data_IF_871096882703
#
_entry.id   IF_871096882703
#
_cell.length_a   1.000
_cell.length_b   1.000
_cell.length_c   1.000
_cell.angle_alpha   90.00
_cell.angle_beta   90.00
_cell.angle_gamma   90.00
#
_symmetry.space_group_name_H-M   'P 1'
#
loop_
_entity.id
_entity.type
_entity.pdbx_description
1 polymer ?
#
# COMPACT_ATOMS: atom_id res chain seq x y z
N UNK A 1 -3.42 -21.52 -5.06
CA UNK A 1 -3.78 -20.56 -3.41
C UNK A 1 -3.12 -19.27 -3.74
N UNK A 2 -3.75 -18.42 -3.57
CA UNK A 2 -2.19 -17.36 -3.76
C UNK A 2 -2.00 -16.98 -2.35
N UNK A 3 -0.52 -16.35 -2.46
CA UNK A 3 -0.07 -16.53 -1.09
C UNK A 3 0.36 -15.05 -1.59
N UNK A 4 0.58 -14.66 -0.14
CA UNK A 4 1.14 -12.84 0.07
C UNK A 4 2.03 -12.99 1.25
N UNK A 5 3.01 -12.12 0.82
CA UNK A 5 4.28 -12.67 2.19
C UNK A 5 3.71 -10.50 2.76
N UNK A 6 3.66 -10.49 3.96
CA UNK A 6 3.68 -9.32 4.70
C UNK A 6 5.12 -8.40 4.58
N UNK A 7 4.82 -7.10 3.91
CA UNK A 7 6.19 -6.46 4.05
C UNK A 7 6.49 -5.61 5.58
N UNK A 8 7.88 -5.95 6.19
CA UNK A 8 7.80 -5.31 7.26
C UNK A 8 8.28 -3.38 7.34
N UNK A 9 7.64 -2.68 6.46
CA UNK A 9 7.17 -0.98 6.73
C UNK A 9 7.76 -0.48 7.71
N UNK A 10 7.08 -0.85 8.82
CA UNK A 10 7.23 -0.21 10.33
C UNK A 10 8.81 -0.92 10.61
N UNK A 11 9.73 -1.59 10.36
CA UNK A 11 10.70 -2.17 10.60
C UNK A 11 10.36 -3.82 11.17
N UNK A 12 11.72 -4.16 11.20
CA UNK A 12 11.63 -5.61 11.73
C UNK A 12 12.07 -6.49 12.89
N UNK A 13 11.04 -6.60 14.01
CA UNK A 13 11.45 -6.56 15.30
C UNK A 13 11.50 -8.15 15.84
N UNK A 14 12.80 -8.65 17.04
CA UNK A 14 12.88 -9.60 17.29
C UNK A 14 11.19 -10.01 18.79
N UNK A 15 10.92 -8.51 19.13
CA UNK A 15 9.78 -8.79 20.32
C UNK A 15 8.97 -7.55 19.86
N UNK A 16 7.19 -8.21 19.38
CA UNK A 16 6.42 -7.66 19.29
C UNK A 16 6.51 -6.19 20.27
N UNK A 17 5.81 -4.92 19.21
CA UNK A 17 5.51 -3.99 20.18
C UNK A 17 6.58 -3.32 20.74
N UNK A 18 7.92 -3.52 20.52
CA UNK A 18 9.45 -2.68 21.03
C UNK A 18 10.23 -2.44 19.98
N UNK A 19 11.21 -1.71 20.29
CA UNK A 19 12.05 -1.35 19.01
C UNK A 19 13.42 -2.11 19.29
N UNK A 20 13.26 -2.74 20.30
CA UNK A 20 14.65 -4.43 21.21
C UNK A 20 14.95 -4.48 19.65
N UNK A 21 16.21 -4.73 19.42
CA UNK A 21 16.37 -5.78 18.50
C UNK A 21 15.87 -5.66 17.07
N UNK A 22 15.06 -4.45 16.93
CA UNK A 22 14.78 -4.12 15.33
C UNK A 22 15.33 -3.87 14.18
N UNK A 23 15.06 -4.57 13.22
CA UNK A 23 16.19 -4.16 11.88
C UNK A 23 15.24 -2.75 11.51
N UNK A 24 15.94 -1.71 10.89
CA UNK A 24 16.13 -0.94 10.19
C UNK A 24 15.24 -0.63 9.07
N UNK A 25 14.17 0.16 8.92
CA UNK A 25 13.68 0.14 7.57
C UNK A 25 14.56 0.26 6.27
N UNK A 26 15.34 0.18 5.23
CA UNK A 26 16.40 0.33 4.67
C UNK A 26 15.71 -0.19 3.04
N UNK A 27 16.52 0.40 2.34
CA UNK A 27 16.18 -0.02 0.27
C UNK A 27 16.52 -1.60 0.36
N UNK A 28 17.34 -1.54 1.27
CA UNK A 28 18.57 -3.04 1.16
C UNK A 28 17.29 -4.10 1.56
N UNK A 29 17.23 -3.57 2.67
CA UNK A 29 16.65 -5.10 3.46
C UNK A 29 14.70 -5.37 3.07
N UNK A 30 14.28 -4.30 2.51
CA UNK A 30 12.91 -4.17 1.62
C UNK A 30 13.59 -4.87 0.24
N UNK A 31 14.09 -4.88 -0.18
CA UNK A 31 14.95 -5.33 -1.66
C UNK A 31 14.92 -6.76 -1.28
N UNK A 32 15.18 -7.22 -0.17
CA UNK A 32 16.02 -8.66 -0.05
C UNK A 32 14.68 -9.53 -0.15
N UNK A 33 13.82 -8.77 1.25
CA UNK A 33 12.28 -9.25 1.27
C UNK A 33 12.16 -9.73 -0.04
N UNK A 34 11.18 -8.62 -0.99
CA UNK A 34 10.41 -8.79 -1.99
C UNK A 34 11.37 -9.73 -3.39
N UNK A 35 12.90 -9.58 -3.17
CA UNK A 35 13.11 -10.43 -3.98
C UNK A 35 13.05 -11.94 -3.68
N UNK A 36 13.16 -12.56 -2.50
CA UNK A 36 13.04 -13.42 -1.83
C UNK A 36 11.71 -14.01 -2.18
N UNK A 37 10.64 -13.24 -1.98
CA UNK A 37 9.14 -13.60 -2.47
C UNK A 37 8.78 -13.42 -3.64
N UNK A 38 9.26 -12.65 -4.65
CA UNK A 38 9.44 -13.24 -6.24
C UNK A 38 10.15 -14.69 -6.47
N UNK A 39 11.18 -14.44 -5.80
CA UNK A 39 12.15 -15.96 -6.44
C UNK A 39 11.56 -16.74 -5.55
N UNK A 40 10.63 -16.96 -4.50
CA UNK A 40 10.09 -18.04 -3.77
C UNK A 40 8.97 -18.97 -4.45
N UNK A 41 8.34 -17.84 -5.16
CA UNK A 41 7.04 -17.79 -6.02
C UNK A 41 5.85 -17.34 -5.11
N UNK A 42 5.71 -16.03 -4.38
CA UNK A 42 4.67 -15.71 -3.59
C UNK A 42 4.19 -15.11 -5.09
N UNK A 43 2.68 -14.47 -4.91
CA UNK A 43 1.84 -13.90 -5.73
C UNK A 43 2.24 -12.66 -5.81
N UNK A 44 2.58 -12.18 -4.35
CA UNK A 44 2.60 -10.73 -4.35
C UNK A 44 3.29 -10.09 -2.79
N UNK A 45 3.74 -9.36 -2.27
CA UNK A 45 3.73 -8.48 -1.22
C UNK A 45 2.76 -7.60 -0.88
N UNK A 46 1.89 -7.60 0.40
CA UNK A 46 1.42 -6.95 1.35
C UNK A 46 2.20 -5.47 1.83
N UNK A 47 1.72 -4.14 1.61
CA UNK A 47 2.42 -3.26 1.60
C UNK A 47 1.63 -2.75 2.90
N UNK A 48 1.71 -2.38 4.17
CA UNK A 48 0.79 -1.56 5.08
C UNK A 48 0.93 0.30 4.95
N UNK A 49 -0.12 0.81 5.55
CA UNK A 49 -0.05 2.27 5.52
C UNK A 49 -0.08 2.46 7.12
N UNK A 50 0.70 3.59 7.80
CA UNK A 50 0.12 3.90 8.67
C UNK A 50 0.73 5.16 9.15
N UNK A 51 0.52 5.74 10.23
CA UNK A 51 1.89 6.35 11.13
C UNK A 51 3.39 6.24 11.48
N UNK A 52 3.16 4.41 11.52
CA UNK A 52 4.79 4.20 12.21
C UNK A 52 5.14 3.45 10.78
N UNK A 53 4.50 3.29 9.72
CA UNK A 53 4.85 3.00 8.41
C UNK A 53 5.77 3.75 7.27
N UNK A 54 6.50 3.56 6.48
CA UNK A 54 6.93 4.01 4.88
C UNK A 54 5.60 4.28 4.16
N UNK A 55 5.32 4.80 3.49
CA UNK A 55 5.08 5.34 2.44
C UNK A 55 4.84 4.60 1.33
N UNK A 56 3.02 3.47 1.52
CA UNK A 56 3.27 2.08 0.73
C UNK A 56 3.18 2.59 -0.78
N UNK A 57 3.05 3.32 -1.55
CA UNK A 57 3.30 3.78 -2.82
C UNK A 57 5.10 4.00 -3.06
N UNK A 58 5.55 4.87 -2.25
CA UNK A 58 7.04 4.98 -2.67
C UNK A 58 7.48 3.86 -2.43
N UNK A 59 6.89 2.80 -1.53
CA UNK A 59 7.80 1.09 -1.20
C UNK A 59 7.96 0.73 -2.43
N UNK A 60 6.19 0.60 -3.03
CA UNK A 60 6.34 -0.21 -3.77
C UNK A 60 6.93 0.01 -5.43
N UNK A 61 6.95 1.72 -5.46
CA UNK A 61 7.57 1.85 -6.94
C UNK A 61 8.99 1.75 -6.83
N UNK A 62 9.62 2.01 -5.50
CA UNK A 62 10.98 1.21 -5.30
C UNK A 62 11.44 -0.04 -5.34
N UNK A 63 10.63 -1.00 -5.47
CA UNK A 63 10.85 -2.37 -5.14
C UNK A 63 10.33 -2.87 -6.90
N UNK A 64 9.39 -2.24 -7.44
CA UNK A 64 9.16 -2.58 -8.94
C UNK A 64 10.56 -2.81 -9.94
N UNK A 65 11.91 -2.02 -10.04
CA UNK A 65 12.42 -2.43 -10.86
C UNK A 65 13.30 -3.27 -10.47
N UNK A 66 13.27 -3.58 -9.28
CA UNK A 66 14.24 -4.98 -8.69
C UNK A 66 13.47 -6.27 -8.58
N UNK A 67 11.97 -6.35 -8.96
CA UNK A 67 11.57 -7.74 -9.10
C UNK A 67 10.89 -8.14 -10.36
N UNK A 68 10.48 -9.38 -10.39
CA UNK A 68 9.63 -9.79 -11.99
C UNK A 68 8.53 -9.58 -11.96
N UNK A 69 8.24 -10.55 -11.33
CA UNK A 69 6.71 -10.94 -11.05
C UNK A 69 5.75 -10.56 -10.33
N UNK A 70 6.10 -10.26 -9.26
CA UNK A 70 5.83 -9.90 -7.89
C UNK A 70 4.55 -9.02 -7.75
N UNK A 71 3.61 -9.27 -7.52
CA UNK A 71 2.44 -8.37 -7.57
C UNK A 71 2.60 -7.22 -5.80
N UNK A 72 1.67 -6.60 -5.77
CA UNK A 72 2.14 -5.51 -4.78
C UNK A 72 0.76 -5.10 -4.26
N UNK A 73 0.25 -5.67 -3.55
CA UNK A 73 -1.12 -4.96 -3.05
C UNK A 73 -0.78 -3.53 -1.52
N UNK A 74 -0.98 -2.36 -2.60
CA UNK A 74 -0.86 -1.57 -2.08
C UNK A 74 -1.64 -1.32 -1.17
N UNK A 75 -1.64 -0.82 0.52
CA UNK A 75 -2.75 -0.62 1.31
C UNK A 75 -3.29 1.20 0.87
N UNK A 76 -4.39 0.94 0.43
CA UNK A 76 -4.76 2.80 0.55
C UNK A 76 -5.92 3.53 1.80
N UNK A 77 -5.21 4.51 2.67
CA UNK A 77 -6.70 4.97 3.25
C UNK A 77 -6.71 6.05 3.12
N UNK A 78 -8.59 6.21 2.44
CA UNK A 78 -9.47 6.97 1.85
C UNK A 78 -8.84 8.34 2.57
N UNK A 79 -9.01 9.73 2.52
CA UNK A 79 -8.67 10.87 3.27
C UNK A 79 -7.43 11.36 3.56
N UNK A 80 -6.23 10.37 3.16
CA UNK A 80 -4.79 10.73 2.73
C UNK A 80 -4.72 11.40 1.36
N UNK A 81 -5.05 10.46 0.56
CA UNK A 81 -4.77 11.34 -0.79
C UNK A 81 -6.52 11.22 -1.30
N UNK A 82 -6.41 12.60 -1.93
CA UNK A 82 -7.61 12.88 -3.04
C UNK A 82 -7.87 11.53 -3.82
N UNK A 83 -9.39 11.46 -4.26
CA UNK A 83 -9.48 9.91 -4.66
C UNK A 83 -8.92 10.21 -6.06
N UNK A 84 -8.48 11.44 -7.00
CA UNK A 84 -7.75 11.69 -8.31
C UNK A 84 -6.04 11.32 -8.07
N UNK A 85 -5.33 12.08 -7.31
CA UNK A 85 -4.13 11.59 -6.86
C UNK A 85 -4.08 10.04 -7.21
N UNK A 86 -4.54 9.36 -5.85
CA UNK A 86 -4.86 7.97 -6.21
C UNK A 86 -5.40 7.16 -7.05
N UNK A 87 -6.10 7.37 -7.98
CA UNK A 87 -6.46 6.97 -9.48
C UNK A 87 -5.11 7.05 -9.98
N UNK A 88 -4.88 8.32 -10.45
CA UNK A 88 -3.58 8.51 -11.18
C UNK A 88 -2.48 7.42 -10.85
N UNK A 89 -2.08 7.52 -9.30
CA UNK A 89 -0.84 6.90 -9.29
C UNK A 89 -1.04 5.45 -9.53
N UNK A 90 -2.32 4.90 -9.36
CA UNK A 90 -2.89 3.42 -9.43
C UNK A 90 -2.38 3.11 -11.27
N UNK A 91 -3.10 4.06 -11.66
CA UNK A 91 -3.23 4.07 -13.01
C UNK A 91 -1.84 3.83 -13.79
N UNK A 92 -0.85 4.51 -12.93
CA UNK A 92 0.57 4.70 -13.59
C UNK A 92 1.04 3.82 -13.05
N UNK A 93 0.93 3.32 -11.85
CA UNK A 93 2.10 1.93 -11.28
C UNK A 93 1.24 0.71 -11.86
N UNK A 94 0.33 0.64 -12.88
CA UNK A 94 -0.43 -0.68 -13.09
C UNK A 94 0.27 -0.56 -14.39
N UNK A 95 0.30 0.12 -15.50
CA UNK A 95 1.29 1.02 -16.84
C UNK A 95 2.39 0.05 -16.50
N UNK A 96 3.07 1.07 -15.24
CA UNK A 96 4.66 0.52 -15.49
C UNK A 96 5.00 -0.91 -15.11
N UNK A 97 3.87 -2.00 -14.27
CA UNK A 97 4.46 -2.55 -13.81
C UNK A 97 3.99 -3.73 -14.67
N UNK A 98 3.04 -3.94 -15.72
CA UNK A 98 2.43 -4.62 -16.55
C UNK A 98 1.30 -5.51 -15.85
N UNK A 99 0.61 -4.85 -15.29
CA UNK A 99 -0.42 -5.18 -14.14
C UNK A 99 -0.08 -6.13 -13.05
N UNK A 100 1.01 -5.49 -12.10
CA UNK A 100 1.40 -5.99 -11.13
C UNK A 100 0.29 -5.27 -10.00
N UNK A 101 0.03 -4.53 -10.20
CA UNK A 101 -0.95 -3.41 -8.89
C UNK A 101 -1.95 -4.45 -8.40
N UNK A 102 -1.82 -4.41 -7.16
CA UNK A 102 -3.63 -4.99 -6.30
C UNK A 102 -3.51 -3.76 -5.11
N UNK A 103 -4.45 -3.50 -4.80
CA UNK A 103 -5.49 -2.29 -4.06
C UNK A 103 -6.03 -2.96 -2.60
N UNK A 104 -5.75 -2.88 -1.49
CA UNK A 104 -6.15 -2.89 -0.45
C UNK A 104 -6.82 -1.60 0.39
N UNK A 105 -7.67 -1.62 -0.13
CA UNK A 105 -8.24 -0.33 0.96
C UNK A 105 -8.77 -0.78 2.40
N UNK A 106 -8.13 0.66 2.81
CA UNK A 106 -8.00 0.30 4.44
C UNK A 106 -8.83 1.38 4.94
N UNK A 107 -9.96 1.69 5.84
CA UNK A 107 -10.59 2.52 6.53
C UNK A 107 -9.99 3.13 7.91
N UNK A 108 -8.91 2.73 8.35
CA UNK A 108 -8.25 2.75 9.66
C UNK A 108 -9.46 2.40 10.76
N UNK A 109 -8.68 1.62 12.31
CA UNK A 109 -8.85 1.12 12.94
C UNK A 109 -8.57 2.45 14.45
N UNK A 110 -7.51 2.71 14.67
CA UNK A 110 -7.27 3.48 15.42
C UNK A 110 -7.03 4.91 15.41
N UNK A 111 -8.07 5.30 16.46
CA UNK A 111 -8.26 6.67 15.95
C UNK A 111 -7.35 8.13 16.44
N UNK A 112 -5.96 7.58 17.03
CA UNK A 112 -5.03 8.40 17.32
C UNK A 112 -4.28 8.59 16.16
N UNK A 113 -4.05 6.98 15.59
CA UNK A 113 -3.04 7.17 14.59
C UNK A 113 -3.52 7.66 13.26
N UNK A 114 -4.93 7.57 12.93
CA UNK A 114 -5.81 8.54 12.01
C UNK A 114 -5.76 9.92 11.98
N UNK A 115 -5.69 10.84 13.13
CA UNK A 115 -5.61 12.33 13.48
C UNK A 115 -4.12 11.91 13.62
N UNK A 116 -3.31 11.47 13.84
CA UNK A 116 -1.93 11.98 13.52
C UNK A 116 -1.84 12.27 11.76
N UNK A 117 -2.14 11.44 11.29
CA UNK A 117 -2.51 11.22 9.96
C UNK A 117 -3.23 12.27 8.66
N UNK A 118 -3.90 12.87 9.97
CA UNK A 118 -4.76 14.56 9.41
C UNK A 118 -6.10 14.06 9.45
N UNK A 119 -6.65 12.86 9.44
CA UNK A 119 -8.02 12.53 9.45
C UNK A 119 -8.32 11.86 10.75
N UNK A 120 -9.68 13.37 10.70
CA UNK A 120 -10.61 13.88 11.72
C UNK A 120 -11.99 13.07 11.94
N UNK A 121 -12.39 11.99 11.25
CA UNK A 121 -13.62 11.87 11.28
C UNK A 121 -13.87 10.62 11.73
N UNK A 122 -15.45 10.71 12.74
CA UNK A 122 -15.48 9.06 13.34
C UNK A 122 -15.72 8.04 12.17
N UNK A 123 -16.11 7.12 13.10
CA UNK A 123 -15.73 5.36 12.40
C UNK A 123 -16.67 5.67 11.38
N UNK A 124 -18.32 6.16 11.81
CA UNK A 124 -19.15 5.88 10.67
C UNK A 124 -19.31 6.75 9.43
N UNK A 125 -18.62 7.97 9.64
CA UNK A 125 -17.64 9.41 8.45
C UNK A 125 -16.92 8.56 7.78
N UNK A 126 -15.72 8.06 8.49
CA UNK A 126 -14.55 7.64 7.33
C UNK A 126 -15.29 6.10 6.70
N UNK A 127 -16.44 5.20 6.52
CA UNK A 127 -17.27 4.42 6.13
C UNK A 127 -17.66 5.02 4.85
N UNK A 128 -18.61 6.17 5.09
CA UNK A 128 -19.08 6.88 4.04
C UNK A 128 -17.82 7.84 3.15
N UNK A 129 -17.15 8.11 3.58
CA UNK A 129 -16.08 8.85 2.96
C UNK A 129 -15.16 7.91 1.68
N UNK A 130 -15.17 6.43 2.40
CA UNK A 130 -14.16 5.45 1.68
C UNK A 130 -15.46 5.05 0.77
N UNK A 131 -16.46 4.88 0.79
CA UNK A 131 -17.47 4.39 -0.08
C UNK A 131 -17.12 5.33 -1.25
N UNK A 132 -17.50 7.22 -0.99
CA UNK A 132 -16.98 8.22 -1.82
C UNK A 132 -16.16 7.77 -2.60
N UNK A 133 -14.66 7.94 -2.17
CA UNK A 133 -13.41 7.65 -2.70
C UNK A 133 -13.80 6.19 -3.30
N UNK A 134 -14.01 5.23 -3.13
CA UNK A 134 -13.77 4.19 -4.08
C UNK A 134 -15.21 4.25 -5.25
N UNK A 135 -16.44 5.08 -5.01
CA UNK A 135 -17.02 5.37 -6.47
C UNK A 135 -16.21 6.14 -7.51
N UNK A 136 -15.68 7.37 -6.87
CA UNK A 136 -15.01 8.26 -8.05
C UNK A 136 -13.35 7.24 -8.33
N UNK A 137 -12.93 7.09 -7.28
CA UNK A 137 -11.48 6.19 -7.62
C UNK A 137 -12.01 5.30 -9.14
N UNK A 138 -13.06 4.27 -9.05
CA UNK A 138 -13.25 3.81 -9.88
C UNK A 138 -13.28 4.21 -11.15
N UNK A 139 -14.47 4.69 -11.12
CA UNK A 139 -14.87 5.90 -12.56
C UNK A 139 -13.65 7.30 -13.17
N UNK A 140 -12.64 7.14 -12.22
CA UNK A 140 -11.45 7.94 -13.10
C UNK A 140 -10.55 6.60 -13.14
N UNK A 141 -10.59 5.47 -12.82
CA UNK A 141 -9.85 4.25 -13.45
C UNK A 141 -10.68 3.83 -15.21
N UNK A 142 -11.81 3.46 -14.74
CA UNK A 142 -12.41 3.53 -16.15
C UNK A 142 -12.21 4.59 -17.26
N UNK A 143 -12.24 5.75 -17.11
CA UNK A 143 -12.10 6.68 -17.99
C UNK A 143 -10.33 6.85 -18.37
N UNK A 144 -9.34 6.51 -17.63
CA UNK A 144 -7.67 6.48 -18.35
C UNK A 144 -8.02 5.44 -18.95
N UNK A 145 -8.81 4.08 -18.68
CA UNK A 145 -8.98 3.08 -19.54
C UNK A 145 -9.55 3.52 -21.05
N UNK A 146 -10.12 4.08 -21.45
CA UNK A 146 -11.15 4.63 -22.34
C UNK A 146 -10.03 5.99 -22.98
N UNK A 147 -9.50 6.67 -22.27
CA UNK A 147 -9.17 8.13 -22.74
C UNK A 147 -9.38 8.93 -22.48
N UNK A 148 -10.54 9.35 -21.55
CA UNK A 148 -11.40 9.93 -21.11
C UNK A 148 -10.45 11.08 -20.71
#
# INVERSE_FOLDING_TARGET
MDVFWFLPTHGDGHYLGTTQGARPVTLNYLKQEAQAADSLGYEGVLIPTGRSCEDPWVVAASLLPVTQRLKFLVAVRPGLHQPSLAARMAATFDRLSGGRLLINLVTGGDQTELEGDGVFLDHAARYEQSAEFIRIWRELIARSHTGE
#
